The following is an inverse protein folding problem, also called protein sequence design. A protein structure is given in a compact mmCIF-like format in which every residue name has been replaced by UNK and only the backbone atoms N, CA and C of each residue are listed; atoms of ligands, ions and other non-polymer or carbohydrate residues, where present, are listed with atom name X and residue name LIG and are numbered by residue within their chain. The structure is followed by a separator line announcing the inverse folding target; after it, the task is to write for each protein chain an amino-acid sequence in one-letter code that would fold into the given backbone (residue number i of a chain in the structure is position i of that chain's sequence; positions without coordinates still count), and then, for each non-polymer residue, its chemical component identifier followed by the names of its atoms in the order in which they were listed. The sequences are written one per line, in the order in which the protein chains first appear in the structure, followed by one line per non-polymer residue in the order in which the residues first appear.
data_IF_453244494207
#
_entry.id   IF_453244494207
#
_cell.length_a   1.000
_cell.length_b   1.000
_cell.length_c   1.000
_cell.angle_alpha   90.00
_cell.angle_beta   90.00
_cell.angle_gamma   90.00
#
_symmetry.space_group_name_H-M   'P 1'
#
loop_
_entity.id
_entity.type
_entity.pdbx_description
1 polymer ?
#
# COMPACT_ATOMS: atom_id res chain seq x y z
N UNK A 1 -16.68 8.76 -7.19
CA UNK A 1 -16.67 7.51 -6.63
C UNK A 1 -15.45 8.53 -5.36
N UNK A 2 -15.31 7.71 -4.20
CA UNK A 2 -14.43 8.09 -3.45
C UNK A 2 -13.14 7.18 -3.33
N UNK A 3 -11.99 7.43 -3.33
CA UNK A 3 -11.00 6.10 -3.40
C UNK A 3 -9.62 6.60 -2.81
N UNK A 4 -9.28 5.53 -1.93
CA UNK A 4 -8.24 5.82 -0.83
C UNK A 4 -7.17 4.42 -1.49
N UNK A 5 -6.44 4.57 -1.88
CA UNK A 5 -5.30 3.76 -2.24
C UNK A 5 -4.52 3.48 -1.35
N UNK A 6 -4.15 2.12 -1.09
CA UNK A 6 -3.00 1.81 -0.12
C UNK A 6 -1.35 1.83 -0.18
N UNK A 7 -1.06 1.54 -1.43
CA UNK A 7 0.08 1.56 -1.70
C UNK A 7 0.34 2.00 -3.40
N UNK A 8 1.67 2.81 -3.73
CA UNK A 8 2.17 3.09 -4.70
C UNK A 8 4.03 3.63 -4.56
N UNK A 9 4.24 3.59 -5.81
CA UNK A 9 5.94 3.27 -5.86
C UNK A 9 6.10 5.11 -6.54
N UNK A 10 5.17 5.70 -6.39
CA UNK A 10 5.17 7.17 -7.41
C UNK A 10 6.48 7.72 -7.16
N UNK A 11 6.72 8.32 -5.78
CA UNK A 11 8.05 9.12 -5.53
C UNK A 11 9.09 8.21 -5.87
N UNK A 12 9.73 6.93 -5.80
CA UNK A 12 10.86 6.53 -6.61
C UNK A 12 10.95 6.57 -8.14
N UNK A 13 9.52 6.76 -8.84
CA UNK A 13 9.64 7.01 -10.02
C UNK A 13 9.38 8.63 -10.26
N UNK A 14 9.46 9.48 -9.53
CA UNK A 14 9.68 10.78 -9.87
C UNK A 14 11.29 11.32 -9.13
N UNK A 15 11.76 10.26 -8.59
CA UNK A 15 13.12 10.34 -8.49
C UNK A 15 13.93 10.20 -9.30
N UNK A 16 13.40 9.09 -10.70
CA UNK A 16 14.03 8.44 -11.71
C UNK A 16 15.00 7.22 -10.73
N UNK A 17 14.49 5.84 -11.38
CA UNK A 17 15.33 4.78 -11.16
C UNK A 17 16.32 5.03 -12.14
N UNK A 18 17.86 4.55 -11.42
CA UNK A 18 18.89 4.39 -11.61
C UNK A 18 19.14 3.69 -13.02
N UNK A 19 18.26 2.71 -13.17
CA UNK A 19 18.00 1.38 -14.62
C UNK A 19 16.95 1.69 -15.60
N UNK A 20 16.21 2.39 -15.08
CA UNK A 20 14.56 2.78 -16.00
C UNK A 20 15.02 4.02 -16.98
N UNK A 21 16.40 4.31 -17.36
CA UNK A 21 16.63 5.44 -18.40
C UNK A 21 16.52 7.23 -17.17
N UNK A 22 16.05 7.99 -18.56
CA UNK A 22 15.61 9.30 -18.01
C UNK A 22 14.81 9.88 -16.82
N UNK A 23 14.65 10.59 -16.17
CA UNK A 23 13.73 10.63 -15.06
C UNK A 23 12.18 11.09 -15.65
N UNK A 24 11.16 10.88 -15.23
CA UNK A 24 10.20 11.43 -15.66
C UNK A 24 9.74 13.15 -15.93
N UNK A 25 9.23 13.21 -16.54
CA UNK A 25 8.86 14.83 -16.66
C UNK A 25 7.60 14.93 -15.81
N UNK A 26 8.04 15.95 -14.90
CA UNK A 26 6.86 16.44 -14.24
C UNK A 26 7.18 16.39 -13.07
N UNK A 27 5.84 16.60 -11.67
CA UNK A 27 6.02 16.58 -10.19
C UNK A 27 4.71 15.63 -9.81
N UNK A 28 4.44 15.71 -8.45
CA UNK A 28 2.97 14.82 -7.59
C UNK A 28 2.01 15.50 -8.55
N UNK A 29 1.85 16.95 -8.75
CA UNK A 29 0.52 17.01 -9.35
C UNK A 29 0.36 16.43 -10.96
N UNK A 30 1.47 16.76 -11.66
CA UNK A 30 1.32 15.79 -13.09
C UNK A 30 2.34 15.21 -13.60
N UNK A 31 1.90 14.21 -14.17
CA UNK A 31 3.76 13.71 -14.35
C UNK A 31 2.98 12.50 -15.55
N UNK A 32 3.91 11.86 -15.71
CA UNK A 32 3.52 10.66 -16.82
C UNK A 32 3.47 8.88 -16.70
N UNK A 33 4.02 9.06 -15.21
CA UNK A 33 3.39 7.97 -14.23
C UNK A 33 2.22 7.61 -14.11
N UNK A 34 1.82 6.51 -13.37
CA UNK A 34 0.33 5.81 -12.83
C UNK A 34 -0.02 6.65 -12.34
N UNK A 35 0.52 7.08 -10.94
CA UNK A 35 -0.15 8.71 -10.24
C UNK A 35 0.10 9.62 -10.15
N UNK A 36 -0.83 10.37 -10.56
CA UNK A 36 -0.60 11.80 -10.64
C UNK A 36 -1.89 13.24 -9.35
N UNK A 37 -2.07 13.90 -8.68
CA UNK A 37 -2.82 14.59 -7.93
C UNK A 37 -4.31 14.95 -9.29
N UNK A 38 -3.09 14.93 -10.22
CA UNK A 38 -4.45 15.98 -11.45
C UNK A 38 -5.66 14.86 -11.62
N UNK A 39 -5.09 13.67 -11.79
CA UNK A 39 -6.16 12.66 -12.27
C UNK A 39 -6.95 12.02 -10.92
N UNK A 40 -6.23 12.50 -9.88
CA UNK A 40 -6.25 11.59 -8.42
C UNK A 40 -8.14 12.41 -8.01
N UNK A 41 -7.54 14.01 -8.36
CA UNK A 41 -8.33 15.19 -8.34
C UNK A 41 -9.98 14.97 -8.93
N UNK A 42 -9.96 13.75 -10.07
CA UNK A 42 -11.10 14.21 -10.91
C UNK A 42 -12.35 13.09 -9.74
N UNK A 43 -11.61 12.24 -9.07
CA UNK A 43 -12.60 11.70 -8.31
C UNK A 43 -13.58 12.68 -7.07
N UNK A 44 -14.41 12.17 -6.29
CA UNK A 44 -15.12 12.70 -5.43
C UNK A 44 -14.30 13.06 -4.44
N UNK A 45 -13.43 12.21 -3.56
CA UNK A 45 -12.15 12.39 -2.76
C UNK A 45 -10.73 11.25 -3.49
N UNK A 46 -10.04 11.93 -3.22
CA UNK A 46 -8.68 10.85 -3.51
C UNK A 46 -7.57 11.10 -2.20
N UNK A 47 -7.51 9.97 -2.08
CA UNK A 47 -6.41 9.48 -0.79
C UNK A 47 -5.72 8.39 -1.48
N UNK A 48 -3.89 8.73 -1.03
CA UNK A 48 -3.22 7.65 -1.31
C UNK A 48 -2.04 7.97 -0.18
N UNK A 49 -1.63 6.18 -0.28
CA UNK A 49 -0.67 5.59 0.51
C UNK A 49 0.99 5.78 -0.13
N UNK A 50 1.85 7.12 0.05
CA UNK A 50 2.95 6.98 -0.65
C UNK A 50 4.05 6.13 -0.30
N UNK A 51 4.73 4.85 -0.77
CA UNK A 51 5.75 4.42 -0.29
C UNK A 51 7.24 5.31 -0.46
N UNK A 52 8.11 4.98 0.57
CA UNK A 52 9.46 5.13 0.56
C UNK A 52 9.69 3.35 0.62
N UNK A 53 10.43 3.25 -0.95
CA UNK A 53 10.63 2.31 -1.28
C UNK A 53 11.99 2.53 -2.18
N UNK A 54 13.27 1.17 -1.82
CA UNK A 54 14.37 1.24 -2.44
C UNK A 54 14.76 -0.03 -1.80
N UNK A 55 16.21 -0.18 -2.57
CA UNK A 55 17.11 -1.38 -2.12
C UNK A 55 18.78 -0.84 -2.16
N UNK A 56 19.33 -1.64 -1.60
CA UNK A 56 20.89 -1.48 -1.74
C UNK A 56 21.11 -1.93 -3.01
N UNK A 57 22.30 -1.62 -3.76
CA UNK A 57 22.35 -1.08 -5.32
C UNK A 57 21.88 -0.43 -6.10
N UNK A 58 21.21 0.22 -5.61
CA UNK A 58 20.37 0.92 -7.17
C UNK A 58 20.89 2.02 -6.81
N UNK A 59 22.13 2.32 -6.19
CA UNK A 59 23.21 3.96 -6.59
C UNK A 59 22.75 5.15 -5.53
N UNK A 60 21.67 4.90 -4.61
CA UNK A 60 21.19 5.91 -3.95
C UNK A 60 21.48 5.51 -2.57
N UNK A 61 22.42 6.79 -1.84
CA UNK A 61 22.54 6.47 -0.36
C UNK A 61 21.57 7.48 0.37
N UNK A 62 21.13 6.86 1.73
CA UNK A 62 20.34 7.51 2.42
C UNK A 62 19.02 7.15 1.71
N UNK A 63 18.30 5.91 1.58
CA UNK A 63 16.96 6.17 0.60
C UNK A 63 15.86 6.99 1.48
N UNK A 64 15.56 6.46 2.94
CA UNK A 64 14.71 6.79 3.39
C UNK A 64 15.07 8.86 3.40
N UNK A 65 15.90 9.03 3.90
CA UNK A 65 15.69 10.60 4.02
C UNK A 65 15.68 11.34 2.62
N UNK A 66 16.18 10.88 1.67
CA UNK A 66 16.39 11.58 0.20
C UNK A 66 14.50 11.53 -0.36
N UNK A 67 14.11 10.31 -0.21
CA UNK A 67 12.65 9.72 -0.79
C UNK A 67 11.23 10.72 0.33
N UNK A 68 11.95 10.62 1.38
CA UNK A 68 10.70 11.49 2.25
C UNK A 68 10.84 13.10 2.32
N UNK A 69 12.95 13.00 2.03
CA UNK A 69 12.82 14.69 1.51
C UNK A 69 11.74 15.48 -0.06
N UNK A 70 11.84 14.46 -0.64
CA UNK A 70 11.22 14.77 -1.94
C UNK A 70 9.67 14.63 -1.83
N UNK A 71 9.08 13.81 -1.19
CA UNK A 71 7.65 14.16 -0.71
C UNK A 71 7.42 15.12 0.42
N UNK A 72 8.24 15.55 0.90
CA UNK A 72 7.98 16.85 1.90
C UNK A 72 8.17 18.21 0.75
N UNK A 73 8.92 18.06 -0.27
CA UNK A 73 8.81 18.96 -1.13
C UNK A 73 7.90 19.16 -2.06
N UNK A 74 7.00 17.74 -2.68
CA UNK A 74 6.29 17.40 -2.74
C UNK A 74 5.20 18.47 -2.59
N UNK A 75 4.48 17.92 -1.41
CA UNK A 75 3.46 18.51 -0.21
C UNK A 75 3.59 19.79 -0.16
N UNK A 76 4.90 20.40 -0.16
CA UNK A 76 4.92 22.01 0.06
C UNK A 76 4.81 22.81 -1.28
N UNK A 77 5.00 22.19 -2.57
CA UNK A 77 4.56 22.52 -3.78
C UNK A 77 3.33 22.57 -4.25
N UNK A 78 3.05 21.66 -4.14
CA UNK A 78 1.15 20.76 -4.54
C UNK A 78 0.28 21.47 -3.41
N UNK A 79 0.40 22.18 -2.08
CA UNK A 79 -0.25 22.49 -0.88
C UNK A 79 -1.40 22.35 -1.55
N UNK A 80 -2.11 23.27 -2.48
CA UNK A 80 -3.13 23.58 -2.85
C UNK A 80 -4.19 22.69 -3.55
N UNK A 81 -3.26 21.56 -3.74
CA UNK A 81 -4.26 20.44 -4.57
C UNK A 81 -3.78 19.21 -3.59
N UNK A 82 -2.98 19.47 -2.69
CA UNK A 82 -2.74 18.12 -1.65
C UNK A 82 -2.38 18.55 0.04
N UNK A 83 -3.19 17.70 1.04
CA UNK A 83 -2.63 17.44 2.36
C UNK A 83 -1.93 16.56 2.69
N UNK A 84 -0.78 16.73 3.38
CA UNK A 84 -0.11 15.74 4.16
C UNK A 84 -0.88 15.56 5.45
N UNK A 85 -1.26 14.05 5.18
CA UNK A 85 -2.21 13.44 6.00
C UNK A 85 -1.40 12.26 7.75
N UNK A 86 -2.07 12.29 8.86
CA UNK A 86 -1.49 12.04 9.68
C UNK A 86 -2.02 10.54 10.35
N UNK A 87 -3.21 11.50 10.70
CA UNK A 87 -4.19 11.18 11.75
C UNK A 87 -5.56 11.04 10.32
N UNK A 88 -6.80 10.03 10.70
CA UNK A 88 -8.35 10.65 10.42
C UNK A 88 -8.60 11.86 10.15
N UNK A 89 -8.24 12.75 11.39
CA UNK A 89 -8.89 14.24 11.06
C UNK A 89 -8.23 15.08 9.95
N UNK A 90 -6.87 14.69 9.86
CA UNK A 90 -6.09 15.54 8.69
C UNK A 90 -6.85 15.06 7.40
N UNK A 91 -7.30 13.57 6.81
CA UNK A 91 -7.90 13.07 6.19
C UNK A 91 -9.21 13.82 5.69
N UNK A 92 -9.76 13.72 7.12
CA UNK A 92 -11.51 14.57 6.30
C UNK A 92 -11.05 15.95 6.45
N UNK A 93 -10.30 16.37 7.17
CA UNK A 93 -10.01 17.97 6.40
C UNK A 93 -9.82 18.13 5.24
N UNK A 94 -8.80 17.13 4.22
CA UNK A 94 -8.22 17.35 2.84
C UNK A 94 -9.79 16.96 2.22
N UNK A 95 -10.48 16.52 2.82
CA UNK A 95 -11.81 15.82 2.22
C UNK A 95 -12.40 17.02 1.82
N UNK A 96 -13.13 17.63 2.93
CA UNK A 96 -13.79 18.90 3.32
C UNK A 96 -13.09 20.48 2.55
N UNK A 97 -11.79 20.40 1.94
CA UNK A 97 -10.97 21.40 1.61
C UNK A 97 -10.89 21.21 0.00
N UNK A 98 -11.82 19.65 -0.68
CA UNK A 98 -11.52 19.33 -1.60
C UNK A 98 -9.68 19.24 -2.24
N UNK A 99 -9.03 18.58 -1.33
CA UNK A 99 -7.96 18.18 -1.62
C UNK A 99 -7.29 16.87 -1.82
N UNK A 100 -6.48 16.42 -2.60
CA UNK A 100 -6.29 14.80 -2.00
C UNK A 100 -5.40 14.56 -0.84
N UNK A 101 -5.50 13.77 -0.03
CA UNK A 101 -5.13 13.46 1.48
C UNK A 101 -3.66 12.44 0.77
N UNK A 102 -3.02 12.48 0.93
CA UNK A 102 -1.01 11.87 0.96
C UNK A 102 -0.90 11.43 2.62
N UNK A 103 -0.42 9.84 2.23
CA UNK A 103 0.35 9.29 3.78
C UNK A 103 1.29 9.08 3.08
N UNK A 104 2.18 8.84 4.06
CA UNK A 104 3.58 8.30 3.90
C UNK A 104 4.00 7.04 4.68
N UNK A 105 4.31 5.84 3.51
CA UNK A 105 4.74 4.52 4.40
C UNK A 105 6.00 4.33 3.99
N UNK A 106 6.37 2.99 4.35
CA UNK A 106 7.85 2.51 4.29
C UNK A 106 7.56 1.22 3.34
N UNK A 107 8.23 1.01 3.10
CA UNK A 107 8.53 -0.95 2.04
C UNK A 107 9.66 -0.92 2.17
N UNK A 108 9.87 -1.51 3.54
CA UNK A 108 10.92 -2.42 3.47
C UNK A 108 11.91 -2.14 4.84
N UNK A 109 12.22 -2.14 5.60
CA UNK A 109 12.95 -2.13 7.09
C UNK A 109 14.11 -2.12 6.38
N UNK A 110 14.97 -2.61 5.52
CA UNK A 110 15.97 -2.17 5.14
C UNK A 110 15.98 -0.53 4.42
N UNK A 111 15.15 0.13 4.19
CA UNK A 111 15.34 1.89 4.22
C UNK A 111 15.45 2.26 5.36
N UNK A 112 15.84 1.26 6.27
CA UNK A 112 15.65 2.24 7.48
C UNK A 112 16.72 1.48 7.94
N UNK A 113 17.88 0.84 7.20
CA UNK A 113 18.85 -0.06 8.06
C UNK A 113 18.30 -0.70 9.02
N UNK A 114 17.47 -1.11 9.18
CA UNK A 114 16.52 -1.89 10.17
C UNK A 114 16.62 -1.66 11.35
N UNK A 115 16.84 -0.63 12.06
CA UNK A 115 17.22 0.20 12.94
C UNK A 115 16.01 0.83 13.64
N UNK A 116 16.02 0.69 15.05
CA UNK A 116 14.61 1.10 16.06
C UNK A 116 14.98 2.79 15.57
N UNK A 117 15.95 3.57 16.30
CA UNK A 117 16.13 4.91 16.08
C UNK A 117 15.70 5.37 14.82
N UNK A 118 16.08 5.05 13.52
CA UNK A 118 15.48 5.10 12.28
C UNK A 118 14.17 4.97 12.08
N UNK A 119 13.57 3.48 12.93
CA UNK A 119 11.92 3.71 12.28
C UNK A 119 11.29 4.89 13.90
N UNK A 120 11.96 5.26 14.62
CA UNK A 120 11.63 6.37 15.59
C UNK A 120 11.61 7.54 14.29
N UNK A 121 12.65 8.22 13.81
CA UNK A 121 12.64 9.26 12.94
C UNK A 121 11.65 9.16 11.72
N UNK A 122 10.91 8.06 11.08
CA UNK A 122 9.65 7.60 10.12
C UNK A 122 9.19 8.38 10.78
N UNK A 123 8.20 7.52 12.43
CA UNK A 123 7.67 8.06 13.07
C UNK A 123 6.99 9.80 13.14
N UNK A 124 8.02 10.23 13.50
CA UNK A 124 8.58 11.46 13.61
C UNK A 124 8.17 12.52 12.19
N UNK A 125 8.84 11.76 10.88
CA UNK A 125 8.39 12.34 9.87
C UNK A 125 7.24 12.40 8.97
N UNK A 126 6.02 11.44 10.04
CA UNK A 126 4.75 11.17 9.88
C UNK A 126 4.54 9.71 8.58
N UNK A 127 5.04 8.96 8.76
CA UNK A 127 5.17 7.62 8.95
C UNK A 127 4.29 6.69 9.31
N UNK A 128 2.98 6.82 8.70
CA UNK A 128 1.89 6.05 9.21
C UNK A 128 1.35 4.38 9.30
N UNK A 129 2.22 3.91 8.06
CA UNK A 129 2.33 2.83 7.90
C UNK A 129 3.92 2.13 7.72
N UNK A 130 4.14 0.59 8.21
CA UNK A 130 5.86 0.15 8.24
C UNK A 130 5.34 -1.21 7.31
N UNK A 131 5.82 -1.27 6.46
CA UNK A 131 6.47 -2.70 5.50
C UNK A 131 7.53 -3.29 6.32
N UNK A 132 7.50 -4.33 6.88
CA UNK A 132 8.55 -5.28 7.51
C UNK A 132 10.01 -5.43 6.47
N UNK A 133 9.47 -5.61 4.74
CA UNK A 133 10.21 -5.91 3.77
C UNK A 133 9.85 -5.99 2.79
N UNK A 134 11.00 -5.85 1.78
CA UNK A 134 10.10 -5.92 0.35
C UNK A 134 10.96 -7.07 -0.37
N UNK A 135 11.01 -7.57 -1.12
CA UNK A 135 11.58 -9.24 -2.12
C UNK A 135 12.31 -9.59 -1.39
N UNK A 136 13.52 -8.83 -0.94
CA UNK A 136 14.58 -9.01 -0.58
C UNK A 136 14.32 -9.17 0.81
N UNK A 137 15.00 -10.83 1.60
CA UNK A 137 15.12 -11.30 2.52
C UNK A 137 16.47 -10.46 3.40
N UNK A 138 15.72 -9.55 4.78
CA UNK A 138 16.65 -8.39 4.91
C UNK A 138 17.23 -9.39 7.03
N UNK A 139 17.40 -8.52 7.40
CA UNK A 139 17.97 -9.15 8.52
C UNK A 139 17.20 -9.58 10.01
N UNK A 140 15.86 -8.63 9.79
CA UNK A 140 14.96 -9.17 10.27
C UNK A 140 13.86 -10.19 10.09
N UNK A 141 13.93 -10.59 8.77
CA UNK A 141 12.87 -11.32 8.11
C UNK A 141 13.23 -12.29 6.74
N UNK A 142 12.62 -13.42 6.51
CA UNK A 142 12.53 -13.87 5.43
C UNK A 142 11.28 -13.27 4.04
N UNK A 143 11.10 -13.31 3.12
CA UNK A 143 10.64 -12.75 2.36
C UNK A 143 9.47 -14.13 1.58
N UNK A 144 8.26 -13.71 0.77
CA UNK A 144 7.83 -14.69 -0.50
C UNK A 144 8.75 -15.11 -1.28
N UNK A 145 9.75 -14.08 -1.82
CA UNK A 145 10.55 -13.99 -2.89
C UNK A 145 11.99 -15.07 -2.44
N UNK A 146 12.41 -14.22 -0.97
CA UNK A 146 14.18 -15.04 -0.95
C UNK A 146 13.90 -15.21 0.93
N UNK A 147 13.88 -16.44 0.54
CA UNK A 147 14.38 -16.82 2.41
C UNK A 147 12.84 -17.52 2.91
N UNK A 148 11.85 -18.17 2.32
CA UNK A 148 10.44 -18.17 2.28
C UNK A 148 10.10 -19.00 3.58
N UNK A 149 11.33 -19.75 3.84
CA UNK A 149 10.87 -20.31 5.41
C UNK A 149 11.05 -19.70 6.43
N UNK A 150 11.58 -18.88 6.52
CA UNK A 150 12.03 -17.60 7.49
C UNK A 150 11.33 -16.92 8.07
N UNK A 151 10.87 -16.99 9.20
CA UNK A 151 9.89 -15.68 10.15
C UNK A 151 11.08 -14.38 10.47
N UNK A 152 10.36 -13.89 11.26
CA UNK A 152 10.73 -12.98 11.98
C UNK A 152 12.01 -13.46 13.32
N UNK A 153 13.35 -12.92 12.91
CA UNK A 153 14.19 -12.67 13.64
C UNK A 153 14.19 -11.53 15.17
N UNK A 154 14.61 -12.10 16.41
CA UNK A 154 14.69 -11.43 17.49
C UNK A 154 14.37 -10.08 17.48
N UNK A 155 15.51 -9.55 16.73
CA UNK A 155 15.42 -8.17 16.35
C UNK A 155 13.88 -7.48 15.40
N UNK A 156 13.76 -8.53 14.75
CA UNK A 156 12.39 -8.10 13.66
C UNK A 156 11.08 -7.93 14.77
N UNK A 157 10.86 -8.93 15.69
CA UNK A 157 10.46 -9.06 16.69
C UNK A 157 9.78 -7.75 18.10
N UNK A 158 11.03 -7.15 17.38
CA UNK A 158 11.50 -5.96 18.54
C UNK A 158 10.94 -4.66 17.65
N UNK A 159 11.37 -4.41 16.21
CA UNK A 159 10.87 -3.19 15.01
C UNK A 159 9.10 -3.70 15.31
N UNK A 160 8.87 -4.46 15.07
CA UNK A 160 7.10 -4.87 14.88
C UNK A 160 6.37 -4.49 15.78
N UNK A 161 6.67 -4.81 17.34
CA UNK A 161 6.73 -3.90 18.28
C UNK A 161 6.77 -2.66 18.89
N UNK A 162 7.66 -2.25 18.59
CA UNK A 162 7.92 -0.86 18.44
C UNK A 162 6.96 -0.03 16.75
N UNK A 163 6.79 -0.04 15.71
CA UNK A 163 6.16 0.44 14.73
C UNK A 163 4.46 0.67 15.63
N UNK A 164 4.00 -0.85 16.17
CA UNK A 164 2.88 -0.43 16.95
C UNK A 164 2.90 0.51 17.87
N UNK A 165 3.60 0.45 18.61
CA UNK A 165 4.07 1.08 20.01
C UNK A 165 4.02 2.49 19.73
N UNK A 166 4.80 3.12 18.26
CA UNK A 166 4.44 4.55 17.75
C UNK A 166 3.26 4.66 16.87
N UNK A 167 2.42 3.55 16.88
CA UNK A 167 0.85 3.63 16.08
C UNK A 167 0.61 3.46 14.87
N UNK A 168 2.06 2.92 13.61
CA UNK A 168 2.30 3.16 13.01
C UNK A 168 1.38 1.55 12.43
N UNK A 169 0.63 1.34 11.57
CA UNK A 169 -0.16 0.48 10.91
C UNK A 169 1.13 -0.79 10.85
N UNK A 170 1.65 -1.91 10.59
CA UNK A 170 2.07 -2.80 10.15
C UNK A 170 1.73 -3.65 8.92
N UNK A 171 2.59 -3.77 7.74
CA UNK A 171 2.29 -4.23 6.35
C UNK A 171 2.99 -5.54 6.25
N UNK A 172 1.84 -6.25 6.51
CA UNK A 172 2.66 -8.02 5.90
C UNK A 172 2.73 -8.27 4.59
N UNK A 173 2.52 -7.60 3.49
CA UNK A 173 2.71 -7.44 2.31
C UNK A 173 4.53 -7.47 1.83
N UNK A 174 4.41 -8.46 1.01
CA UNK A 174 6.38 -9.18 1.05
C UNK A 174 6.50 -10.16 2.19
N UNK A 175 6.16 -10.24 3.21
CA UNK A 175 6.39 -11.28 4.06
C UNK A 175 6.50 -12.62 3.84
N UNK A 176 7.13 -13.09 4.53
CA UNK A 176 7.24 -14.96 4.20
C UNK A 176 6.20 -15.49 5.20
N UNK A 177 5.50 -16.31 4.57
CA UNK A 177 4.24 -17.23 5.77
C UNK A 177 4.51 -17.09 7.12
N UNK A 178 5.87 -17.87 7.37
CA UNK A 178 6.14 -17.56 8.39
C UNK A 178 6.24 -16.18 9.32
N UNK A 179 6.51 -15.53 8.83
CA UNK A 179 7.06 -13.68 8.91
C UNK A 179 5.85 -13.23 8.94
N UNK A 180 4.24 -13.53 8.36
CA UNK A 180 2.89 -13.12 8.82
C UNK A 180 2.49 -13.54 10.04
N UNK A 181 2.91 -15.05 10.43
CA UNK A 181 2.21 -15.78 11.51
C UNK A 181 3.45 -15.53 13.14
N UNK A 182 4.39 -14.64 12.42
CA UNK A 182 4.69 -14.33 13.48
C UNK A 182 4.15 -12.59 13.84
N UNK A 183 4.06 -11.91 13.01
CA UNK A 183 3.58 -11.08 12.81
C UNK A 183 1.62 -11.01 13.57
N UNK A 184 1.57 -11.31 13.08
CA UNK A 184 0.21 -11.97 13.49
C UNK A 184 0.03 -12.31 14.71
N UNK A 185 0.76 -13.01 15.37
CA UNK A 185 1.18 -13.38 17.16
C UNK A 185 1.28 -12.14 17.71
N UNK A 186 2.30 -11.30 17.21
CA UNK A 186 2.48 -9.52 18.29
C UNK A 186 0.89 -9.07 18.18
N UNK A 187 0.47 -8.60 17.09
CA UNK A 187 -0.50 -7.86 16.94
C UNK A 187 -1.70 -7.83 17.94
N UNK A 188 -1.85 -6.63 18.99
CA UNK A 188 -2.78 -6.53 19.70
C UNK A 188 -4.00 -5.52 19.09
N UNK A 189 -3.93 -5.71 17.91
CA UNK A 189 -5.12 -4.61 16.89
C UNK A 189 -5.27 -5.19 15.41
N UNK A 190 -5.77 -4.35 14.74
CA UNK A 190 -5.28 -4.07 12.86
C UNK A 190 -3.87 -4.45 12.60
N UNK A 191 -3.31 -5.20 11.97
CA UNK A 191 -2.17 -5.07 10.93
C UNK A 191 -2.46 -5.04 9.49
N UNK A 192 -1.96 -4.45 8.51
CA UNK A 192 -2.13 -4.55 6.89
C UNK A 192 -1.46 -5.66 6.15
N UNK A 193 -2.32 -5.74 4.90
CA UNK A 193 -1.30 -6.05 3.24
C UNK A 193 -1.87 -5.20 3.22
N UNK A 194 -0.96 -3.93 2.86
CA UNK A 194 -1.43 -2.86 1.99
C UNK A 194 -1.76 -3.48 0.63
N UNK A 195 -1.12 -4.15 -0.51
CA UNK A 195 -1.04 -4.96 -1.81
C UNK A 195 -1.25 -6.07 -1.56
N UNK A 196 -2.14 -7.10 -1.38
CA UNK A 196 -1.85 -8.69 -1.50
C UNK A 196 -3.48 -9.30 -1.89
N UNK A 197 -3.03 -10.08 -2.92
CA UNK A 197 -4.00 -10.59 -3.45
C UNK A 197 -4.53 -12.40 -3.16
N UNK A 198 -5.50 -12.88 -3.39
CA UNK A 198 -6.13 -14.39 -3.11
C UNK A 198 -4.79 -15.42 -4.03
N UNK A 199 -4.32 -15.70 -2.79
CA UNK A 199 -3.69 -17.24 -3.31
C UNK A 199 -4.38 -18.26 -4.07
N UNK A 200 -5.53 -18.49 -3.57
CA UNK A 200 -6.50 -19.68 -3.81
C UNK A 200 -7.30 -19.02 -5.45
N UNK A 201 -7.44 -17.59 -5.82
CA UNK A 201 -7.56 -17.69 -7.16
C UNK A 201 -6.36 -17.50 -7.55
N UNK A 202 -5.29 -16.82 -7.22
CA UNK A 202 -3.84 -17.03 -8.56
C UNK A 202 -3.02 -17.55 -7.59
N UNK A 203 -2.15 -18.48 -7.39
CA UNK A 203 -1.36 -19.52 -6.73
C UNK A 203 -0.15 -18.97 -6.79
N UNK A 204 -0.02 -17.43 -6.75
CA UNK A 204 1.16 -16.80 -6.51
C UNK A 204 2.07 -16.47 -5.14
N UNK A 205 3.02 -16.76 -4.87
CA UNK A 205 3.49 -16.81 -3.06
C UNK A 205 3.29 -15.26 -2.34
N UNK A 206 3.41 -14.21 -3.35
CA UNK A 206 2.95 -12.82 -2.98
C UNK A 206 1.42 -12.71 -2.43
N UNK A 207 0.82 -13.59 -2.61
CA UNK A 207 -1.29 -13.67 -2.18
C UNK A 207 -1.15 -14.15 -1.37
N UNK A 208 -2.16 -13.98 -0.48
CA UNK A 208 -2.79 -14.00 0.95
C UNK A 208 -3.43 -15.70 0.77
N UNK A 209 -3.00 -16.66 1.35
CA UNK A 209 -4.21 -17.51 1.94
C UNK A 209 -5.25 -17.14 2.26
N UNK A 210 -6.56 -17.78 2.43
CA UNK A 210 -7.31 -17.71 3.21
C UNK A 210 -7.72 -17.37 4.62
N UNK A 211 -6.60 -18.13 5.25
CA UNK A 211 -6.26 -17.95 6.40
C UNK A 211 -5.68 -16.84 7.24
N UNK A 212 -4.71 -16.36 6.12
CA UNK A 212 -3.79 -15.23 6.51
C UNK A 212 -4.88 -13.88 6.05
N UNK A 213 -5.83 -14.10 5.16
CA UNK A 213 -7.05 -12.98 4.84
C UNK A 213 -7.63 -13.25 6.06
N UNK A 214 -8.70 -14.40 6.88
CA UNK A 214 -9.28 -14.43 8.11
C UNK A 214 -8.37 -13.77 8.97
N UNK A 215 -7.29 -13.98 9.42
CA UNK A 215 -6.50 -13.49 10.43
C UNK A 215 -6.44 -11.79 10.68
N UNK A 216 -6.28 -11.11 9.24
CA UNK A 216 -6.35 -9.94 9.06
C UNK A 216 -7.98 -9.41 9.32
N UNK A 217 -8.39 -10.35 8.82
CA UNK A 217 -10.49 -9.58 8.65
C UNK A 217 -10.56 -9.59 10.61
N UNK A 218 -9.92 -10.97 11.35
CA UNK A 218 -10.05 -10.98 12.63
C UNK A 218 -9.86 -10.25 13.51
N UNK A 219 -8.32 -9.52 13.24
CA UNK A 219 -8.01 -8.48 13.60
C UNK A 219 -8.11 -7.23 13.48
N UNK A 220 -9.34 -6.50 12.44
CA UNK A 220 -10.12 -5.94 12.13
C UNK A 220 -9.32 -4.96 11.01
N UNK A 221 -8.31 -5.93 10.79
CA UNK A 221 -7.28 -4.82 9.41
C UNK A 221 -7.79 -5.06 8.24
N UNK A 222 -6.96 -4.38 7.52
CA UNK A 222 -7.21 -4.40 5.72
C UNK A 222 -6.22 -5.13 4.60
N UNK A 223 -6.97 -5.58 3.86
CA UNK A 223 -5.82 -6.24 2.39
C UNK A 223 -6.50 -5.44 1.03
N UNK A 224 -5.82 -4.74 0.76
CA UNK A 224 -5.90 -4.25 -0.52
C UNK A 224 -5.15 -5.07 -1.59
N UNK A 225 -6.43 -4.69 -2.43
CA UNK A 225 -5.64 -5.26 -3.74
C UNK A 225 -5.13 -5.03 -4.69
N UNK A 226 -4.26 -5.67 -5.42
CA UNK A 226 -2.98 -5.09 -6.18
C UNK A 226 -3.41 -5.36 -7.14
N UNK A 227 -3.30 -4.79 -8.46
CA UNK A 227 -3.60 -4.41 -9.61
C UNK A 227 -2.21 -5.00 -10.38
N UNK A 228 -1.22 -5.85 -10.25
CA UNK A 228 -0.44 -6.16 -10.88
C UNK A 228 -0.57 -7.20 -11.45
N UNK A 229 -0.21 -7.84 -12.95
CA UNK A 229 -1.07 -9.16 -13.39
C UNK A 229 -0.39 -10.18 -12.90
N UNK A 230 0.71 -10.17 -12.95
CA UNK A 230 1.24 -11.48 -11.72
C UNK A 230 0.59 -11.70 -11.35
N UNK A 231 0.29 -11.06 -10.34
CA UNK A 231 -0.72 -11.67 -9.07
C UNK A 231 -1.99 -12.08 -9.01
N UNK A 232 -2.46 -11.11 -9.95
CA UNK A 232 -4.18 -11.83 -10.36
C UNK A 232 -4.18 -12.99 -11.18
N UNK A 233 -3.24 -13.24 -12.26
CA UNK A 233 -3.62 -14.27 -12.91
C UNK A 233 -2.89 -14.73 -14.18
N UNK A 234 -3.13 -15.48 -14.81
CA UNK A 234 -2.35 -16.24 -16.51
C UNK A 234 -3.16 -15.44 -17.19
N UNK A 235 -2.68 -15.38 -18.71
CA UNK A 235 -2.94 -15.11 -19.89
C UNK A 235 -3.54 -13.54 -19.77
N UNK A 236 -5.03 -13.21 -20.26
CA UNK A 236 -5.12 -11.87 -20.49
C UNK A 236 -5.64 -11.55 -19.17
N UNK A 237 -5.19 -10.40 -18.21
CA UNK A 237 -5.60 -9.92 -17.12
C UNK A 237 -6.75 -8.46 -17.55
N UNK A 238 -8.09 -8.90 -16.88
CA UNK A 238 -8.75 -7.93 -17.18
C UNK A 238 -9.22 -7.46 -15.94
N UNK A 239 -10.44 -6.16 -15.82
CA UNK A 239 -11.16 -5.99 -14.78
C UNK A 239 -12.07 -7.39 -13.97
N UNK A 240 -12.39 -7.78 -14.78
CA UNK A 240 -12.85 -9.58 -14.52
C UNK A 240 -12.01 -10.22 -13.72
N UNK A 241 -10.94 -10.17 -13.93
CA UNK A 241 -9.69 -10.79 -13.77
C UNK A 241 -9.98 -10.31 -12.25
N UNK A 242 -9.17 -9.05 -11.98
CA UNK A 242 -9.50 -8.30 -10.52
C UNK A 242 -11.00 -9.27 -9.64
N UNK A 243 -12.21 -9.02 -10.50
CA UNK A 243 -13.51 -9.02 -9.29
C UNK A 243 -13.49 -10.56 -8.78
N UNK A 244 -12.85 -11.38 -9.51
CA UNK A 244 -12.45 -12.57 -8.94
C UNK A 244 -12.16 -12.75 -7.65
N UNK A 245 -11.18 -11.84 -7.51
CA UNK A 245 -10.09 -11.76 -6.07
C UNK A 245 -11.08 -10.91 -5.09
N UNK A 246 -12.16 -9.78 -5.72
CA UNK A 246 -12.92 -9.16 -5.05
C UNK A 246 -13.86 -10.38 -4.34
N UNK A 247 -14.58 -11.12 -4.99
CA UNK A 247 -15.57 -11.90 -4.68
C UNK A 247 -15.09 -13.21 -3.48
N UNK A 248 -14.00 -13.55 -4.29
CA UNK A 248 -13.58 -14.54 -3.31
C UNK A 248 -13.23 -14.12 -1.71
N UNK A 249 -12.92 -13.11 -1.96
CA UNK A 249 -12.46 -12.40 -0.40
C UNK A 249 -14.00 -11.93 0.19
N UNK A 250 -15.01 -11.26 -0.12
CA UNK A 250 -16.35 -11.42 0.01
C UNK A 250 -16.43 -12.47 0.45
N UNK A 251 -16.65 -13.29 -0.23
CA UNK A 251 -17.51 -14.94 0.43
C UNK A 251 -16.27 -15.49 1.57
N UNK A 252 -15.24 -14.80 2.14
CA UNK A 252 -14.70 -15.17 3.58
C UNK A 252 -14.85 -13.74 4.40
N UNK A 253 -16.23 -13.68 3.94
CA UNK A 253 -16.69 -12.20 4.93
C UNK A 253 -15.55 -10.87 4.87
N UNK A 254 -15.00 -10.38 3.81
CA UNK A 254 -14.17 -9.65 3.83
C UNK A 254 -14.68 -8.00 3.27
N UNK A 255 -16.36 -8.08 3.81
CA UNK A 255 -16.84 -6.25 3.25
C UNK A 255 -15.96 -4.98 4.34
N UNK A 256 -15.60 -5.94 5.27
CA UNK A 256 -14.89 -4.72 6.03
C UNK A 256 -13.37 -4.78 6.16
N UNK A 257 -13.00 -5.61 5.19
CA UNK A 257 -11.39 -5.84 5.30
C UNK A 257 -10.42 -5.76 3.95
N UNK A 258 -11.65 -5.46 3.36
CA UNK A 258 -10.78 -5.41 1.46
C UNK A 258 -10.69 -4.12 1.29
N UNK A 259 -9.79 -3.76 0.50
CA UNK A 259 -9.37 -2.75 -0.10
C UNK A 259 -8.74 -2.32 -1.10
N UNK A 260 -8.46 -1.38 -1.58
CA UNK A 260 -7.82 -0.87 -2.85
C UNK A 260 -6.11 -0.97 -2.44
N UNK A 261 -5.20 -1.81 -3.07
CA UNK A 261 -3.92 -1.16 -2.59
C UNK A 261 -3.51 -1.48 -4.63
N UNK A 262 -2.90 -0.68 -5.25
CA UNK A 262 -3.12 -0.58 -6.58
C UNK A 262 -1.58 -1.30 -6.82
N UNK A 263 -0.12 -1.00 -6.29
CA UNK A 263 0.82 -0.91 -6.68
C UNK A 263 0.93 -0.49 -7.87
N UNK A 264 1.07 0.89 -7.81
CA UNK A 264 0.50 1.32 -9.00
C UNK A 264 2.28 2.38 -8.67
N UNK A 265 2.81 2.41 -10.58
CA UNK A 265 3.63 2.34 -10.50
C UNK A 265 5.53 1.83 -9.77
N UNK A 266 4.56 0.56 -9.31
CA UNK A 266 5.83 -0.64 -8.39
C UNK A 266 5.17 -1.67 -9.22
N UNK A 267 4.50 -1.93 -9.98
CA UNK A 267 4.43 -3.13 -10.67
C UNK A 267 4.88 -2.57 -12.61
N UNK A 268 4.93 -3.92 -13.30
CA UNK A 268 5.51 -3.77 -14.67
C UNK A 268 4.25 -4.01 -15.20
N UNK A 269 3.33 -4.35 -14.94
CA UNK A 269 2.11 -4.49 -16.03
C UNK A 269 0.88 -4.52 -15.53
N UNK A 270 -0.35 -3.59 -15.73
CA UNK A 270 -1.82 -3.68 -14.98
C UNK A 270 -2.89 -4.19 -16.27
N UNK A 271 -3.89 -4.06 -15.03
CA UNK A 271 -5.22 -4.85 -15.99
C UNK A 271 -5.33 -4.29 -17.94
N UNK A 272 -5.86 -5.48 -18.27
CA UNK A 272 -6.13 -4.27 -20.02
C UNK A 272 -7.27 -3.19 -19.80
N UNK A 273 -7.04 -2.38 -19.54
CA UNK A 273 -7.96 -1.04 -19.98
C UNK A 273 -7.83 -0.25 -18.09
N UNK A 274 -6.57 -0.62 -17.89
CA UNK A 274 -6.60 0.36 -16.88
C UNK A 274 -4.86 0.78 -17.29
N UNK A 275 -4.76 2.52 -17.12
CA UNK A 275 -3.46 2.69 -17.33
C UNK A 275 -2.83 3.44 -16.44
N UNK A 276 -3.69 3.85 -15.40
CA UNK A 276 -3.11 4.87 -13.84
C UNK A 276 -4.72 4.43 -12.97
N UNK A 277 -3.81 6.03 -11.88
CA UNK A 277 -5.52 6.39 -11.10
C UNK A 277 -6.56 6.51 -11.79
N UNK A 278 -6.26 7.56 -12.43
CA UNK A 278 -7.52 7.36 -13.32
C UNK A 278 -8.82 6.59 -13.83
N UNK A 279 -8.71 5.04 -14.10
CA UNK A 279 -9.06 3.94 -14.32
C UNK A 279 -9.86 3.48 -13.64
N UNK A 280 -8.78 3.40 -12.39
CA UNK A 280 -9.26 2.63 -11.06
C UNK A 280 -10.88 2.02 -10.72
N UNK A 281 -12.21 3.56 -11.56
CA UNK A 281 -13.27 3.72 -11.16
C UNK A 281 -14.10 2.40 -12.63
N UNK A 282 -13.29 1.99 -13.39
CA UNK A 282 -13.93 0.81 -13.99
C UNK A 282 -13.86 -0.44 -13.20
N UNK A 283 -12.97 -0.70 -12.32
CA UNK A 283 -13.58 -1.54 -11.30
C UNK A 283 -14.65 -1.67 -10.18
N UNK A 284 -15.00 -0.58 -9.58
CA UNK A 284 -15.96 0.21 -9.15
C UNK A 284 -17.20 -0.17 -10.16
N UNK A 285 -17.24 0.67 -11.49
CA UNK A 285 -18.23 0.24 -12.39
C UNK A 285 -18.74 -1.33 -12.68
N UNK A 286 -17.48 -2.28 -12.35
CA UNK A 286 -18.47 -3.45 -12.90
C UNK A 286 -18.46 -4.03 -11.85
N UNK A 287 -18.10 -3.77 -10.72
CA UNK A 287 -19.17 -3.98 -9.45
C UNK A 287 -20.11 -3.56 -9.21
N UNK A 288 -20.45 -2.58 -9.47
CA UNK A 288 -21.82 -2.08 -9.30
C UNK A 288 -22.57 -2.48 -10.64
N UNK A 289 -21.83 -2.99 -11.89
CA UNK A 289 -22.95 -3.21 -12.88
C UNK A 289 -23.05 -4.62 -12.34
N UNK A 290 -22.32 -5.39 -11.37
CA UNK A 290 -22.77 -6.74 -10.97
C UNK A 290 -24.20 -6.95 -9.83
N UNK A 291 -24.31 -5.56 -9.76
CA UNK A 291 -25.23 -5.35 -8.28
C UNK A 291 -24.45 -5.32 -6.82
N UNK A 292 -23.69 -5.26 -6.73
CA UNK A 292 -22.87 -5.08 -5.42
C UNK A 292 -23.35 -3.55 -4.79
N UNK A 293 -23.77 -3.37 -3.75
CA UNK A 293 -24.43 -1.95 -2.93
C UNK A 293 -23.61 -1.03 -2.68
N UNK A 294 -23.88 0.11 -3.19
CA UNK A 294 -23.05 1.18 -2.95
C UNK A 294 -22.40 1.53 -1.68
N UNK A 295 -22.86 1.06 -0.99
CA UNK A 295 -22.18 1.26 0.92
C UNK A 295 -20.67 0.30 0.92
N UNK A 296 -21.22 -0.76 0.55
CA UNK A 296 -19.70 -1.95 0.15
C UNK A 296 -18.56 -1.36 -0.48
N UNK A 297 -19.15 -0.64 -1.88
CA UNK A 297 -18.03 -0.14 -2.97
C UNK A 297 -17.43 0.83 -2.39
N UNK A 298 -18.25 1.81 -1.76
CA UNK A 298 -17.60 2.96 -0.59
C UNK A 298 -16.81 2.52 0.52
N UNK A 299 -17.32 1.46 1.06
CA UNK A 299 -16.64 0.70 2.25
C UNK A 299 -15.04 -0.04 1.53
N UNK A 300 -14.63 -0.75 0.45
CA UNK A 300 -13.81 -1.24 -0.25
C UNK A 300 -13.32 -0.23 -0.56
N UNK A 301 -13.12 0.68 -1.62
CA UNK A 301 -12.61 1.75 -2.31
C UNK A 301 -11.77 2.71 -1.07
N UNK A 302 -12.76 3.27 -0.50
CA UNK A 302 -12.07 4.20 0.79
C UNK A 302 -12.30 3.92 2.08
N UNK A 303 -13.11 3.59 2.76
CA UNK A 303 -13.79 3.75 4.14
C UNK A 303 -12.93 2.32 4.77
N UNK A 304 -12.70 1.32 4.21
CA UNK A 304 -11.70 0.33 5.03
C UNK A 304 -10.45 0.70 5.27
N UNK A 305 -9.84 1.43 4.61
CA UNK A 305 -8.63 1.85 5.04
C UNK A 305 -8.37 3.12 5.66
N UNK A 306 -9.33 3.97 5.53
CA UNK A 306 -9.39 4.92 6.63
C UNK A 306 -9.82 4.55 7.96
N UNK A 307 -10.30 3.58 8.54
CA UNK A 307 -10.64 3.41 9.24
C UNK A 307 -9.19 2.44 10.11
N UNK A 308 -8.29 2.20 9.49
CA UNK A 308 -6.89 1.01 9.73
C UNK A 308 -6.02 2.07 9.77
N UNK A 309 -5.56 2.83 8.91
CA UNK A 309 -4.38 3.15 8.17
C UNK A 309 -3.31 4.34 9.08
N UNK A 310 -4.81 5.61 8.56
CA UNK A 310 -4.27 6.81 9.71
C UNK A 310 -4.55 6.34 10.68
N UNK A 311 -3.50 7.10 11.66
CA UNK A 311 -3.75 7.55 13.36
C UNK A 311 -5.07 7.61 13.90
N UNK A 312 -5.99 7.09 14.48
CA UNK A 312 -7.10 7.40 15.08
C UNK A 312 -6.75 8.35 15.97
N UNK A 313 -8.45 9.15 16.05
CA UNK A 313 -7.75 10.55 16.71
C UNK A 313 -8.33 10.56 17.97
#
# INVERSE_FOLDING_TARGET
MRLFDGHCDTLLGLMGRPDTGPLPAGSLYENDLHVDLKRGLEMEFYAQVFAVFGFHGMGMTDIFGRISERFLQEMESCAEYVRFCRRLSDARTAEKEHKAAAFLSVEGAEVLDCRPDRLEEAAEKGVCCFGVSWNRANEITGTNAEDPDRGLSAKGKELVRLAMDLGMAVDVSHLSDPGFWDVEKLAKGPFVATHSNSRAVCPHPRNLTDDMFRAIRDHGGTAGLNLYTLFLGEGNVTVDTVLRHIDHFLELGGEKTLAVGGDLDGCGSLPEGIHGVQDVHLIWDALETRGYEKELLEDIFCNNLLRVLPVQD
#
